data_IF_137274326233
#
_entry.id   IF_137274326233
#
_cell.length_a   1.000
_cell.length_b   1.000
_cell.length_c   1.000
_cell.angle_alpha   90.00
_cell.angle_beta   90.00
_cell.angle_gamma   90.00
#
_symmetry.space_group_name_H-M   'P 1'
#
loop_
_entity.id
_entity.type
_entity.pdbx_description
1 polymer ?
#
# COMPACT_ATOMS: atom_id res chain seq x y z
N UNK A 1 -19.25 -45.46 2.35
CA UNK A 1 -19.48 -43.84 3.45
C UNK A 1 -18.18 -43.26 2.93
N UNK A 2 -18.77 -41.43 3.41
CA UNK A 2 -18.23 -40.80 2.52
C UNK A 2 -16.75 -40.49 2.76
N UNK A 3 -15.97 -39.89 1.67
CA UNK A 3 -14.53 -39.55 1.62
C UNK A 3 -13.88 -38.20 2.25
N UNK A 4 -13.29 -38.10 2.96
CA UNK A 4 -13.61 -36.59 3.71
C UNK A 4 -12.03 -36.33 2.80
N UNK A 5 -12.23 -35.19 2.07
CA UNK A 5 -11.57 -34.44 1.36
C UNK A 5 -10.83 -33.25 2.21
N UNK A 6 -9.41 -33.78 2.18
CA UNK A 6 -8.60 -32.40 2.41
C UNK A 6 -8.64 -31.41 1.54
N UNK A 7 -9.25 -30.66 1.97
CA UNK A 7 -9.52 -29.37 1.40
C UNK A 7 -7.90 -28.66 1.19
N UNK A 8 -7.05 -28.93 0.09
CA UNK A 8 -5.78 -28.45 -0.49
C UNK A 8 -6.49 -27.05 -0.58
N UNK A 9 -6.06 -26.06 0.42
CA UNK A 9 -6.18 -24.74 0.28
C UNK A 9 -5.57 -24.43 -0.91
N UNK A 10 -5.57 -24.57 -2.17
CA UNK A 10 -5.04 -24.10 -3.29
C UNK A 10 -4.88 -22.77 -3.09
N UNK A 11 -3.22 -22.32 -2.81
CA UNK A 11 -2.90 -20.72 -2.40
C UNK A 11 -2.83 -20.44 -3.71
N UNK A 12 -3.86 -19.81 -4.19
CA UNK A 12 -4.27 -19.08 -5.61
C UNK A 12 -2.96 -17.75 -5.24
N UNK A 13 -2.04 -18.19 -6.29
CA UNK A 13 -0.81 -17.36 -6.58
C UNK A 13 -1.76 -15.80 -7.04
N UNK A 14 -1.32 -14.88 -6.01
CA UNK A 14 -2.16 -13.62 -6.19
C UNK A 14 -0.94 -12.82 -6.63
N UNK A 15 -1.85 -12.89 -8.26
CA UNK A 15 -0.94 -11.75 -9.35
C UNK A 15 -0.49 -10.39 -8.86
N UNK A 16 -1.73 -10.55 -7.83
CA UNK A 16 -1.43 -8.44 -7.41
C UNK A 16 -1.69 -8.55 -5.79
N UNK A 17 -0.99 -7.51 -5.45
CA UNK A 17 -1.08 -7.32 -4.18
C UNK A 17 -1.36 -5.97 -3.68
N UNK A 18 -2.00 -5.79 -2.67
CA UNK A 18 -3.11 -4.43 -2.42
C UNK A 18 -1.51 -3.30 -1.72
N UNK A 19 -1.60 -2.44 -2.01
CA UNK A 19 -0.30 -1.54 -1.43
C UNK A 19 -0.77 -0.36 -1.00
N UNK A 20 -0.23 0.55 -0.24
CA UNK A 20 -1.00 1.46 0.60
C UNK A 20 0.12 2.49 0.55
N UNK A 21 0.36 3.92 0.21
CA UNK A 21 1.18 4.91 0.81
C UNK A 21 0.57 6.21 1.24
N UNK A 22 1.14 6.66 2.13
CA UNK A 22 1.02 7.96 2.54
C UNK A 22 0.58 8.96 1.62
N UNK A 23 -0.40 9.57 1.95
CA UNK A 23 -0.29 10.93 1.20
C UNK A 23 -0.68 12.18 2.03
N UNK A 24 -0.73 13.51 1.72
CA UNK A 24 -0.95 15.06 3.08
C UNK A 24 -0.38 15.02 4.11
N UNK A 25 -1.09 15.07 4.91
CA UNK A 25 -0.90 14.94 6.03
C UNK A 25 0.34 13.65 7.04
N UNK A 26 -0.28 12.46 6.42
CA UNK A 26 0.09 11.12 6.59
C UNK A 26 1.86 11.25 5.95
N UNK A 27 1.77 11.71 4.67
CA UNK A 27 3.45 12.04 4.20
C UNK A 27 4.55 12.87 4.75
N UNK A 28 3.81 13.82 5.22
CA UNK A 28 4.09 14.83 5.79
C UNK A 28 5.15 13.96 7.81
N UNK A 29 4.15 13.15 7.92
CA UNK A 29 4.19 12.06 9.26
C UNK A 29 5.68 11.32 8.91
N UNK A 30 5.37 10.46 7.53
CA UNK A 30 6.21 9.90 6.60
C UNK A 30 7.90 10.31 6.93
N UNK A 31 7.91 11.24 6.36
CA UNK A 31 9.16 11.83 5.96
C UNK A 31 9.60 11.96 7.51
N UNK A 32 9.24 12.15 8.27
CA UNK A 32 9.90 12.58 10.27
C UNK A 32 10.27 11.12 10.44
N UNK A 33 9.71 9.87 9.86
CA UNK A 33 10.31 8.75 9.98
C UNK A 33 10.70 7.92 9.77
N UNK A 34 11.95 8.55 8.41
CA UNK A 34 13.06 7.89 7.71
C UNK A 34 12.32 7.15 6.79
N UNK A 35 10.62 6.93 6.45
CA UNK A 35 10.29 6.31 5.60
C UNK A 35 9.89 7.07 4.57
N UNK A 36 10.01 7.08 3.01
CA UNK A 36 10.17 7.62 1.84
C UNK A 36 8.83 7.63 1.43
N UNK A 37 7.68 8.37 1.82
CA UNK A 37 6.47 8.44 1.21
C UNK A 37 5.91 7.96 0.07
N UNK A 38 6.33 7.98 -1.40
CA UNK A 38 6.62 8.22 -2.67
C UNK A 38 6.60 6.42 -2.70
N UNK A 39 6.97 5.69 -1.57
CA UNK A 39 6.96 4.14 -1.80
C UNK A 39 6.02 3.47 -1.41
N UNK A 40 5.46 2.77 -2.48
CA UNK A 40 4.38 1.54 -1.63
C UNK A 40 4.73 0.24 -0.79
N UNK A 41 3.81 0.50 0.17
CA UNK A 41 4.08 -0.50 0.97
C UNK A 41 3.00 -1.54 0.98
N UNK A 42 2.95 -2.79 0.86
CA UNK A 42 2.47 -3.77 1.26
C UNK A 42 1.15 -3.90 2.62
N UNK A 43 -0.19 -3.71 2.23
CA UNK A 43 -0.96 -4.17 3.36
C UNK A 43 -0.08 -5.90 4.16
N UNK A 44 -0.97 -5.92 5.51
CA UNK A 44 -0.47 -7.52 5.97
C UNK A 44 -1.24 -8.35 5.26
N UNK A 45 -0.96 -9.42 5.53
CA UNK A 45 -1.12 -10.97 4.58
C UNK A 45 -2.90 -11.39 5.12
N UNK A 46 -2.89 -11.18 6.61
CA UNK A 46 -5.03 -10.83 6.64
C UNK A 46 -5.53 -10.02 5.95
N UNK A 47 -5.22 -8.80 5.94
CA UNK A 47 -5.46 -7.73 5.48
C UNK A 47 -5.72 -7.41 3.40
N UNK A 48 -4.83 -8.26 3.26
CA UNK A 48 -4.75 -8.91 1.58
C UNK A 48 -5.93 -9.58 1.28
N UNK A 49 -6.17 -10.44 1.97
CA UNK A 49 -7.60 -11.10 1.54
C UNK A 49 -8.50 -10.73 1.59
N UNK A 50 -8.89 -9.81 2.95
CA UNK A 50 -9.90 -9.31 2.93
C UNK A 50 -9.89 -8.00 2.03
N UNK A 51 -9.12 -7.18 1.66
CA UNK A 51 -9.32 -6.60 0.65
C UNK A 51 -9.43 -7.44 -0.72
N UNK A 52 -9.05 -8.11 -1.24
CA UNK A 52 -9.64 -8.73 -2.37
C UNK A 52 -10.71 -9.28 -2.47
N UNK A 53 -11.53 -10.32 -0.86
CA UNK A 53 -13.01 -10.32 -1.02
C UNK A 53 -13.70 -9.39 -1.16
N UNK A 54 -13.26 -7.83 -0.29
CA UNK A 54 -14.47 -7.01 -0.63
C UNK A 54 -14.34 -6.52 -1.98
N UNK A 55 -13.14 -6.35 -2.51
CA UNK A 55 -13.30 -5.83 -4.06
C UNK A 55 -13.90 -6.86 -5.02
N UNK A 56 -13.63 -8.06 -5.01
CA UNK A 56 -14.76 -8.96 -5.75
C UNK A 56 -16.47 -8.43 -5.48
N UNK A 57 -16.45 -8.90 -4.30
CA UNK A 57 -18.10 -8.28 -3.59
C UNK A 57 -18.44 -6.88 -4.22
N UNK A 58 -17.28 -5.82 -4.80
CA UNK A 58 -17.92 -4.94 -5.41
C UNK A 58 -17.80 -5.01 -6.40
N UNK A 59 -17.23 -5.96 -7.48
CA UNK A 59 -17.22 -5.91 -8.40
C UNK A 59 -18.37 -7.01 -8.49
N UNK A 60 -19.17 -7.91 -7.94
CA UNK A 60 -20.53 -8.52 -8.43
C UNK A 60 -21.53 -7.81 -7.77
N UNK A 61 -21.96 -7.22 -7.24
CA UNK A 61 -22.69 -6.97 -5.94
C UNK A 61 -23.36 -5.31 -6.57
N UNK A 62 -24.47 -4.56 -7.34
CA UNK A 62 -24.19 -3.17 -7.50
C UNK A 62 -24.64 -2.41 -6.39
N UNK A 63 -24.79 -3.18 -4.68
CA UNK A 63 -25.25 -2.05 -3.74
C UNK A 63 -24.59 -2.28 -2.72
N UNK A 64 -23.28 -3.06 -2.68
CA UNK A 64 -22.66 -3.41 -1.47
C UNK A 64 -21.50 -1.38 -1.17
N UNK A 65 -21.85 -1.38 0.03
CA UNK A 65 -21.11 -0.42 0.82
C UNK A 65 -19.86 -0.29 0.40
N UNK A 66 -18.81 0.41 0.03
CA UNK A 66 -17.43 0.30 -0.42
C UNK A 66 -16.53 0.87 0.54
N UNK A 67 -16.89 1.22 2.09
CA UNK A 67 -16.48 1.89 3.12
C UNK A 67 -16.64 0.57 3.83
N UNK A 68 -15.65 -0.29 4.75
CA UNK A 68 -15.45 -0.62 5.58
C UNK A 68 -13.89 -0.54 6.53
N UNK A 69 -13.40 -0.82 7.88
CA UNK A 69 -12.68 -0.69 8.42
C UNK A 69 -11.69 -2.32 8.83
N UNK A 70 -10.19 -1.66 9.08
CA UNK A 70 -9.42 -2.68 9.03
C UNK A 70 -8.46 -2.42 9.95
N UNK A 71 -7.72 -3.45 10.51
CA UNK A 71 -6.14 -3.20 10.99
C UNK A 71 -5.20 -3.64 10.23
N UNK A 72 -3.90 -2.68 10.49
CA UNK A 72 -2.51 -3.21 9.71
C UNK A 72 -1.31 -2.76 10.60
N UNK A 73 -0.72 -4.00 11.03
CA UNK A 73 0.44 -3.56 11.86
C UNK A 73 1.29 -2.42 10.77
N UNK A 74 1.40 -2.23 9.34
CA UNK A 74 2.49 -1.12 9.10
C UNK A 74 1.34 0.25 9.21
N UNK A 75 0.28 0.18 9.30
CA UNK A 75 -0.21 1.58 10.06
C UNK A 75 0.05 1.76 10.84
N UNK A 76 0.48 2.92 11.57
CA UNK A 76 0.76 3.23 13.21
C UNK A 76 0.26 1.87 14.14
N UNK A 77 1.32 0.73 13.62
CA UNK A 77 1.33 -0.18 14.58
C UNK A 77 0.01 -1.05 14.50
N UNK A 78 -0.68 -1.01 14.10
CA UNK A 78 -2.42 -1.88 14.34
C UNK A 78 -3.14 -1.02 15.23
N UNK A 79 -2.62 -0.10 16.05
CA UNK A 79 -3.49 0.81 16.89
C UNK A 79 -4.24 1.00 16.58
N UNK A 80 -4.46 1.66 15.29
CA UNK A 80 -5.48 2.33 15.23
C UNK A 80 -6.73 1.41 13.89
N UNK A 81 -7.87 2.25 13.91
CA UNK A 81 -8.93 1.62 12.97
C UNK A 81 -8.44 2.78 11.69
N UNK A 82 -8.28 1.90 10.22
CA UNK A 82 -8.57 1.99 9.55
C UNK A 82 -9.44 1.88 8.41
N UNK A 83 -10.14 3.01 8.14
CA UNK A 83 -11.39 3.22 7.01
C UNK A 83 -10.64 3.04 5.65
N UNK A 84 -10.91 2.14 5.05
CA UNK A 84 -10.76 1.54 3.34
C UNK A 84 -12.45 1.94 2.23
N UNK A 85 -11.78 2.15 1.34
CA UNK A 85 -13.03 3.00 0.44
C UNK A 85 -12.21 2.41 -1.02
N UNK A 86 -12.63 1.25 -1.49
CA UNK A 86 -11.77 0.41 -2.32
C UNK A 86 -12.11 1.18 -3.79
N UNK A 87 -13.52 1.82 -4.06
CA UNK A 87 -13.79 2.31 -5.11
C UNK A 87 -13.34 3.51 -5.68
N UNK A 88 -13.09 4.52 -4.22
CA UNK A 88 -12.03 5.74 -4.47
C UNK A 88 -10.35 5.34 -4.32
N UNK A 89 -9.75 4.22 -4.07
CA UNK A 89 -9.09 3.69 -3.87
C UNK A 89 -8.01 4.66 -2.80
N UNK A 90 -8.62 4.67 -1.86
CA UNK A 90 -8.35 5.81 -0.40
C UNK A 90 -8.59 5.04 0.85
N UNK A 91 -7.53 4.93 1.83
CA UNK A 91 -7.66 4.16 3.18
C UNK A 91 -7.62 6.09 3.93
N UNK A 92 -7.97 5.84 5.02
CA UNK A 92 -8.19 7.20 6.01
C UNK A 92 -8.07 6.34 7.71
N UNK A 93 -7.55 7.35 8.52
CA UNK A 93 -7.32 6.95 9.68
C UNK A 93 -8.25 8.41 10.51
N UNK A 94 -9.17 8.25 11.07
CA UNK A 94 -9.72 9.08 12.17
C UNK A 94 -8.99 8.95 13.58
N UNK A 95 -8.27 10.03 13.85
CA UNK A 95 -8.04 10.16 15.14
C UNK A 95 -8.11 11.44 16.14
N UNK A 96 -8.79 11.68 16.90
CA UNK A 96 -9.61 12.94 17.50
C UNK A 96 -8.59 13.71 18.28
N UNK A 97 -7.17 13.21 18.47
CA UNK A 97 -5.87 13.63 18.65
C UNK A 97 -5.06 14.76 17.48
N UNK A 98 -5.88 14.68 15.97
CA UNK A 98 -5.19 14.71 15.16
C UNK A 98 -6.22 16.24 14.65
N UNK A 99 -5.53 16.91 14.01
CA UNK A 99 -6.18 17.98 13.39
C UNK A 99 -6.49 18.15 11.88
N UNK A 100 -5.68 16.57 11.48
CA UNK A 100 -6.45 16.08 9.64
C UNK A 100 -6.01 14.42 10.10
N UNK A 101 -7.16 14.12 9.61
CA UNK A 101 -6.86 12.23 8.62
C UNK A 101 -5.92 12.35 8.48
N UNK A 102 -5.22 10.94 8.97
CA UNK A 102 -4.25 10.68 8.14
C UNK A 102 -4.79 9.57 6.68
N UNK A 103 -4.59 10.36 5.81
CA UNK A 103 -4.75 9.84 4.23
C UNK A 103 -3.80 8.89 3.90
N UNK A 104 -4.01 7.89 3.30
CA UNK A 104 -3.49 6.89 2.38
C UNK A 104 -4.12 6.91 0.96
N UNK A 105 -2.99 6.69 -0.13
CA UNK A 105 -3.53 6.06 -1.30
C UNK A 105 -3.92 4.61 -1.21
N UNK A 106 -4.84 3.69 -1.83
CA UNK A 106 -5.02 2.33 -2.24
C UNK A 106 -4.24 2.11 -3.30
N UNK A 107 -3.84 0.78 -3.82
CA UNK A 107 -3.49 0.42 -5.05
C UNK A 107 -3.74 -1.41 -5.01
N UNK A 108 -3.80 -1.87 -6.16
CA UNK A 108 -3.42 -3.06 -6.83
C UNK A 108 -2.10 -3.09 -7.39
N UNK A 109 -1.12 -3.57 -7.27
CA UNK A 109 0.28 -3.49 -7.63
C UNK A 109 0.83 -5.38 -7.52
N UNK A 110 1.30 -5.52 -9.20
CA UNK A 110 2.12 -6.63 -9.92
C UNK A 110 2.92 -6.84 -8.78
N UNK A 111 2.62 -8.14 -8.66
CA UNK A 111 3.43 -9.06 -7.66
C UNK A 111 4.54 -9.54 -8.27
N UNK A 112 6.01 -8.54 -7.95
CA UNK A 112 7.46 -9.03 -8.45
C UNK A 112 7.53 -10.02 -8.24
N UNK A 113 8.49 -10.92 -8.88
CA UNK A 113 9.44 -11.72 -9.07
C UNK A 113 10.31 -11.54 -7.81
N UNK A 114 11.23 -12.10 -7.58
CA UNK A 114 12.56 -12.09 -6.76
C UNK A 114 13.60 -11.15 -7.65
N UNK A 115 13.95 -11.90 -9.01
CA UNK A 115 14.47 -11.16 -10.21
C UNK A 115 14.16 -9.34 -10.70
N UNK A 116 12.66 -9.75 -10.44
CA UNK A 116 11.51 -8.34 -10.73
C UNK A 116 12.33 -6.98 -9.54
N UNK A 117 12.08 -7.83 -8.56
CA UNK A 117 12.22 -6.92 -7.27
C UNK A 117 13.28 -6.44 -7.06
N UNK A 118 15.03 -7.56 -7.97
CA UNK A 118 16.27 -6.85 -7.61
C UNK A 118 16.59 -5.79 -9.18
N UNK A 119 15.68 -5.87 -10.17
CA UNK A 119 16.14 -5.46 -10.56
C UNK A 119 15.46 -3.87 -10.93
N UNK A 120 14.22 -3.51 -10.27
CA UNK A 120 13.69 -2.40 -9.85
C UNK A 120 14.41 -1.98 -8.60
N UNK A 121 15.27 -2.04 -7.56
CA UNK A 121 16.27 -1.77 -6.70
C UNK A 121 17.20 -1.47 -7.30
N UNK A 122 17.83 -2.00 -8.30
CA UNK A 122 19.23 -1.32 -8.86
C UNK A 122 18.53 -0.47 -9.55
N UNK A 123 17.48 -0.37 -10.35
CA UNK A 123 17.35 0.82 -11.34
C UNK A 123 16.90 2.16 -10.48
N UNK A 124 15.97 1.95 -9.26
CA UNK A 124 16.29 2.95 -8.41
C UNK A 124 17.31 3.70 -8.32
N UNK A 125 18.43 2.85 -7.65
CA UNK A 125 19.80 3.27 -7.04
C UNK A 125 20.51 4.18 -8.11
N UNK A 126 20.33 4.00 -9.43
CA UNK A 126 20.58 4.55 -10.80
C UNK A 126 19.84 5.28 -10.89
N UNK A 127 18.85 5.35 -11.05
CA UNK A 127 17.51 6.72 -10.62
C UNK A 127 17.98 7.99 -10.19
N UNK A 128 18.20 7.79 -8.96
CA UNK A 128 18.93 8.38 -7.28
C UNK A 128 20.03 8.73 -7.50
N UNK A 129 21.26 8.50 -7.84
CA UNK A 129 21.87 8.69 -8.47
C UNK A 129 22.29 10.05 -9.40
N UNK A 130 21.35 9.83 -10.55
CA UNK A 130 21.13 10.76 -11.34
C UNK A 130 20.68 11.86 -11.28
N UNK A 131 19.86 11.75 -10.01
CA UNK A 131 19.08 13.11 -9.53
C UNK A 131 19.87 13.79 -8.69
N UNK A 132 20.71 13.08 -7.88
CA UNK A 132 21.77 13.92 -7.11
C UNK A 132 22.71 14.29 -7.93
N UNK A 133 23.42 13.98 -9.25
CA UNK A 133 24.10 14.83 -10.10
C UNK A 133 23.93 15.46 -10.66
N UNK A 134 22.46 16.02 -11.31
CA UNK A 134 21.76 17.01 -11.67
C UNK A 134 21.15 17.86 -10.32
N UNK A 135 21.34 17.45 -9.50
CA UNK A 135 20.92 18.68 -8.33
C UNK A 135 22.33 19.60 -7.99
N UNK A 136 23.58 18.98 -8.06
CA UNK A 136 24.69 19.48 -7.54
C UNK A 136 25.42 20.17 -8.76
N UNK A 137 25.08 20.06 -9.70
CA UNK A 137 25.27 20.50 -11.08
C UNK A 137 24.51 21.92 -11.26
N UNK A 138 22.87 21.98 -11.00
CA UNK A 138 22.03 22.93 -11.34
C UNK A 138 23.19 24.13 -9.84
N UNK A 139 23.36 23.48 -8.64
CA UNK A 139 23.92 24.04 -7.84
C UNK A 139 25.43 24.95 -7.78
N UNK A 140 25.86 24.18 -8.58
CA UNK A 140 27.18 24.77 -8.62
C UNK A 140 27.62 25.39 -10.37
N UNK A 141 26.55 25.89 -10.90
CA UNK A 141 26.36 26.79 -12.07
C UNK A 141 26.36 28.29 -11.35
N UNK A 142 27.40 29.20 -11.96
CA UNK A 142 27.27 30.28 -11.45
C UNK A 142 26.50 31.05 -12.65
N UNK A 143 25.85 31.48 -11.53
CA UNK A 143 25.05 32.99 -12.61
C UNK A 143 25.56 33.72 -13.73
#
# INVERSE_FOLDING_TARGET
MSKRGRGQEKKRNQKFLWCFRPVGAAAATAHGKKRNPLFWTTFDKRNQLELSEQFERLRTTNRTNDCFELQDKKISGGKVVVNVMLKEGIAFVLDPEWSEPMTFEITQLPKLTLYQRLRARHDYKQWYKRQQQQHMYHQSRPA
#
